data_IF_359788389341
#
_entry.id   IF_359788389341
#
_cell.length_a   1.000
_cell.length_b   1.000
_cell.length_c   1.000
_cell.angle_alpha   90.00
_cell.angle_beta   90.00
_cell.angle_gamma   90.00
#
_symmetry.space_group_name_H-M   'P 1'
#
loop_
_entity.id
_entity.type
_entity.pdbx_description
1 polymer ?
#
# COMPACT_ATOMS: atom_id res chain seq x y z
N UNK A 1 -9.20 7.89 -17.40
CA UNK A 1 -8.34 7.20 -16.76
C UNK A 1 -7.11 7.59 -16.11
N UNK A 2 -6.25 7.60 -15.64
CA UNK A 2 -5.80 8.64 -15.10
C UNK A 2 -4.50 7.91 -15.89
N UNK A 3 -3.24 8.13 -16.44
CA UNK A 3 -1.71 7.30 -16.45
C UNK A 3 -1.58 7.05 -15.07
N UNK A 4 -1.51 5.62 -14.60
CA UNK A 4 -0.42 5.16 -13.66
C UNK A 4 1.20 5.35 -13.72
N UNK A 5 1.74 6.53 -12.90
CA UNK A 5 3.18 6.59 -12.72
C UNK A 5 3.48 6.34 -11.89
N UNK A 6 2.84 6.62 -10.26
CA UNK A 6 3.59 5.87 -8.66
C UNK A 6 2.47 4.85 -8.48
N UNK A 7 2.97 4.06 -7.91
CA UNK A 7 1.79 3.49 -6.85
C UNK A 7 2.11 3.46 -5.17
N UNK A 8 1.10 3.46 -4.33
CA UNK A 8 1.34 3.51 -3.22
C UNK A 8 1.36 1.67 -2.61
N UNK A 9 2.45 1.34 -1.77
CA UNK A 9 2.25 0.69 -0.99
C UNK A 9 1.86 0.55 0.45
N UNK A 10 1.03 0.32 0.87
CA UNK A 10 0.93 -0.15 2.04
C UNK A 10 0.80 -1.56 2.71
N UNK A 11 1.81 -1.92 3.52
CA UNK A 11 2.34 -2.78 4.20
C UNK A 11 3.03 -3.06 5.57
N UNK A 12 3.45 -4.15 6.20
CA UNK A 12 3.81 -4.73 7.93
C UNK A 12 5.39 -3.82 8.28
N UNK A 13 5.69 -3.03 8.59
CA UNK A 13 7.15 -2.79 9.00
C UNK A 13 7.46 -4.05 10.27
N UNK A 14 6.99 -4.87 10.43
CA UNK A 14 7.05 -5.89 11.52
C UNK A 14 8.30 -6.83 10.73
N UNK A 15 9.52 -7.26 11.51
CA UNK A 15 9.90 -7.78 10.74
C UNK A 15 9.45 -10.03 11.30
N UNK A 16 8.50 -9.76 11.97
CA UNK A 16 8.13 -11.37 12.00
C UNK A 16 7.00 -11.69 10.97
N UNK A 17 7.48 -10.91 9.78
CA UNK A 17 6.62 -11.47 8.63
C UNK A 17 6.93 -13.09 8.19
N UNK A 18 5.88 -13.43 7.66
CA UNK A 18 6.17 -15.04 6.89
C UNK A 18 7.24 -14.68 5.61
N UNK A 19 7.73 -16.22 5.74
CA UNK A 19 8.36 -16.13 3.83
C UNK A 19 7.79 -15.76 3.19
N UNK A 20 6.25 -16.03 3.20
CA UNK A 20 5.85 -16.19 1.64
C UNK A 20 5.21 -14.55 1.88
N UNK A 21 4.81 -13.57 2.81
CA UNK A 21 4.44 -12.18 2.68
C UNK A 21 5.55 -11.63 2.26
N UNK A 22 7.22 -12.01 2.59
CA UNK A 22 8.55 -11.19 1.87
C UNK A 22 8.70 -11.70 0.44
N UNK A 23 8.24 -12.72 0.16
CA UNK A 23 8.51 -13.50 -1.49
C UNK A 23 7.65 -12.86 -2.24
N UNK A 24 6.15 -12.41 -1.44
CA UNK A 24 4.92 -11.32 -2.32
C UNK A 24 5.06 -9.78 -2.26
N UNK A 25 5.91 -9.39 -1.44
CA UNK A 25 6.38 -7.67 -1.04
C UNK A 25 7.63 -7.68 -2.11
N UNK A 26 8.65 -8.93 -2.25
CA UNK A 26 9.81 -9.15 -3.30
C UNK A 26 8.85 -8.83 -4.64
N UNK A 27 7.85 -9.67 -5.17
CA UNK A 27 7.34 -10.08 -6.27
C UNK A 27 6.62 -8.58 -6.64
N UNK A 28 6.23 -8.17 -5.84
CA UNK A 28 5.11 -6.74 -5.92
C UNK A 28 6.50 -5.52 -6.35
N UNK A 29 7.35 -5.43 -5.23
CA UNK A 29 8.21 -4.17 -5.71
C UNK A 29 9.41 -3.98 -6.94
N UNK A 30 9.11 -5.42 -7.34
CA UNK A 30 9.72 -5.97 -8.47
C UNK A 30 9.28 -5.48 -10.03
N UNK A 31 7.85 -6.19 -9.59
CA UNK A 31 7.08 -5.73 -10.81
C UNK A 31 6.62 -4.14 -11.14
N UNK A 32 6.48 -3.69 -10.20
CA UNK A 32 6.19 -2.16 -9.71
C UNK A 32 7.40 -1.44 -10.91
N UNK A 33 8.54 -1.77 -9.88
CA UNK A 33 9.65 -1.34 -11.01
C UNK A 33 10.13 -1.58 -12.76
N UNK A 34 8.89 -2.96 -12.74
CA UNK A 34 9.63 -3.28 -14.44
C UNK A 34 8.57 -2.31 -15.10
N UNK A 35 7.36 -2.22 -14.48
CA UNK A 35 6.27 -1.66 -15.30
C UNK A 35 6.85 0.59 -15.53
N UNK A 36 7.96 0.77 -15.27
CA UNK A 36 8.45 2.00 -14.62
C UNK A 36 7.74 2.77 -13.79
N UNK A 37 7.17 2.10 -13.03
CA UNK A 37 6.45 3.01 -12.01
C UNK A 37 7.47 3.47 -10.81
N UNK A 38 7.05 4.24 -10.67
CA UNK A 38 7.48 5.01 -9.15
C UNK A 38 6.76 3.94 -7.82
N UNK A 39 7.51 3.37 -6.54
CA UNK A 39 6.95 3.24 -5.55
C UNK A 39 6.87 3.96 -4.51
N UNK A 40 5.70 4.13 -3.80
CA UNK A 40 5.39 5.21 -2.98
C UNK A 40 5.49 4.40 -1.40
N UNK A 41 5.88 4.40 -0.41
CA UNK A 41 5.50 3.92 0.57
C UNK A 41 5.87 4.25 2.27
N UNK A 42 6.06 3.87 3.30
CA UNK A 42 6.39 4.89 4.56
C UNK A 42 7.61 4.53 4.74
N UNK A 43 8.94 4.61 4.00
CA UNK A 43 10.03 5.02 4.35
C UNK A 43 11.18 4.24 5.17
N UNK A 44 10.22 3.21 5.87
CA UNK A 44 11.01 2.02 6.71
C UNK A 44 11.74 0.80 6.04
N UNK A 45 12.86 0.53 6.69
CA UNK A 45 13.63 -0.63 5.98
C UNK A 45 13.58 -1.89 6.73
N UNK A 46 12.52 -1.85 7.64
CA UNK A 46 12.49 -3.81 8.07
C UNK A 46 11.20 -3.76 7.50
N UNK A 47 11.16 -5.31 8.00
CA UNK A 47 10.00 -6.27 7.83
C UNK A 47 9.18 -6.22 5.74
N UNK A 48 8.04 -5.80 5.68
CA UNK A 48 7.56 -6.16 4.04
C UNK A 48 8.03 -4.51 3.47
N UNK A 49 8.44 -3.72 4.24
CA UNK A 49 8.50 -2.56 4.21
C UNK A 49 9.76 -2.28 3.20
N UNK A 50 10.77 -3.12 3.93
CA UNK A 50 12.29 -3.20 3.27
C UNK A 50 12.37 -4.27 2.41
N UNK A 51 11.67 -5.31 2.12
CA UNK A 51 11.67 -5.99 1.27
C UNK A 51 10.97 -5.45 -0.21
N UNK A 52 9.62 -5.08 0.01
CA UNK A 52 9.37 -4.05 -1.40
C UNK A 52 9.93 -3.00 -2.33
N UNK A 53 10.85 -1.78 -1.04
CA UNK A 53 11.53 -1.12 -1.33
C UNK A 53 13.38 -1.47 -1.72
N UNK A 54 13.62 -2.34 -1.53
CA UNK A 54 15.13 -3.17 -1.57
C UNK A 54 14.29 -4.25 -3.05
N UNK A 55 13.30 -4.86 -2.98
CA UNK A 55 13.25 -5.48 -4.94
C UNK A 55 12.98 -4.66 -5.64
N UNK A 56 12.14 -3.19 -5.33
CA UNK A 56 11.68 -2.15 -6.09
C UNK A 56 13.32 -1.28 -7.33
N UNK A 57 14.44 -1.24 -5.72
CA UNK A 57 15.60 -0.57 -6.25
C UNK A 57 16.50 -1.44 -7.19
N UNK A 58 16.46 -2.75 -6.43
CA UNK A 58 17.09 -3.89 -7.52
C UNK A 58 16.68 -3.75 -9.01
N UNK A 59 15.51 -3.63 -9.00
CA UNK A 59 14.71 -3.53 -10.72
C UNK A 59 15.29 -2.37 -11.16
N UNK A 60 16.02 -1.41 -10.37
CA UNK A 60 16.16 0.36 -11.09
C UNK A 60 15.16 0.69 -10.90
N UNK A 61 13.70 0.66 -10.38
CA UNK A 61 12.57 1.56 -10.34
C UNK A 61 12.61 2.95 -9.40
N UNK A 62 12.11 3.76 -9.53
CA UNK A 62 12.28 4.68 -8.49
C UNK A 62 11.14 4.68 -7.09
N UNK A 63 12.09 4.89 -5.69
CA UNK A 63 11.38 4.80 -4.46
C UNK A 63 11.18 5.88 -4.01
N UNK A 64 10.47 6.39 -3.61
CA UNK A 64 9.76 7.35 -2.76
C UNK A 64 9.81 7.43 -1.10
N UNK A 65 10.31 7.08 -0.29
CA UNK A 65 9.68 6.86 1.16
C UNK A 65 9.24 8.30 1.89
N UNK A 66 8.55 7.81 2.74
CA UNK A 66 7.70 8.80 3.42
C UNK A 66 7.76 8.95 4.96
N UNK A 67 8.12 9.00 5.81
CA UNK A 67 8.73 8.91 7.42
C UNK A 67 8.24 9.79 8.13
N UNK A 68 7.95 9.86 9.42
CA UNK A 68 7.69 10.74 10.19
C UNK A 68 8.87 10.75 10.93
N UNK A 69 9.60 12.17 11.15
CA UNK A 69 11.03 12.19 11.88
C UNK A 69 11.08 11.29 13.39
N UNK A 70 10.21 11.10 14.02
CA UNK A 70 9.44 10.36 15.17
C UNK A 70 9.92 8.63 15.28
N UNK A 71 9.67 8.17 13.39
CA UNK A 71 10.30 6.77 13.15
C UNK A 71 11.43 6.60 12.70
N UNK A 72 11.97 7.27 12.42
CA UNK A 72 13.34 7.66 11.23
C UNK A 72 14.30 6.84 11.99
N UNK A 73 14.28 6.35 13.33
CA UNK A 73 15.19 5.42 14.41
C UNK A 73 14.64 4.37 14.51
N UNK A 74 12.82 4.08 14.63
CA UNK A 74 12.63 2.84 15.22
C UNK A 74 12.35 1.76 13.92
N UNK A 75 11.67 2.83 12.60
CA UNK A 75 11.72 1.72 11.24
C UNK A 75 12.73 1.49 10.44
N UNK A 76 13.67 2.39 11.21
CA UNK A 76 15.41 2.20 10.26
C UNK A 76 15.21 3.07 8.66
N UNK A 77 14.87 4.48 8.59
CA UNK A 77 14.19 4.91 7.39
C UNK A 77 15.43 4.11 6.58
N UNK A 78 15.09 3.93 5.60
CA UNK A 78 15.94 3.43 4.74
C UNK A 78 16.40 5.10 3.37
N UNK A 79 18.07 5.23 3.47
CA UNK A 79 18.43 6.30 3.09
C UNK A 79 18.67 6.02 1.26
N UNK A 80 18.50 5.01 0.99
CA UNK A 80 19.42 4.61 -0.13
C UNK A 80 18.21 4.61 -1.49
N UNK A 81 17.20 5.42 -0.96
CA UNK A 81 15.93 5.25 -2.13
C UNK A 81 16.08 6.79 -2.65
N UNK A 82 15.37 7.00 -3.58
CA UNK A 82 15.48 8.54 -4.81
C UNK A 82 15.13 9.43 -3.86
N UNK A 83 14.22 9.37 -2.99
CA UNK A 83 13.64 10.60 -2.22
C UNK A 83 13.26 9.74 -0.72
N UNK A 84 13.79 10.33 0.18
CA UNK A 84 13.09 10.04 1.49
C UNK A 84 12.56 11.58 2.01
N UNK A 85 10.86 11.64 1.86
CA UNK A 85 10.47 12.64 2.52
C UNK A 85 10.01 12.57 4.12
N UNK A 86 10.92 13.36 4.74
CA UNK A 86 10.79 13.51 6.97
C UNK A 86 9.61 14.13 6.66
N UNK A 87 8.25 14.02 7.53
CA UNK A 87 7.84 14.40 7.77
C UNK A 87 7.56 14.68 9.23
N UNK A 88 6.39 16.10 10.18
CA UNK A 88 6.11 15.92 11.51
C UNK A 88 5.15 14.82 12.24
N UNK A 89 4.39 14.46 11.21
CA UNK A 89 3.04 13.82 11.49
C UNK A 89 3.12 12.42 10.98
N UNK A 90 2.71 11.54 11.45
CA UNK A 90 1.63 11.07 10.80
C UNK A 90 0.46 11.28 10.13
N UNK A 91 -0.35 12.37 10.14
CA UNK A 91 -1.12 12.84 9.51
C UNK A 91 -0.49 13.35 8.02
N UNK A 92 0.59 13.91 8.31
CA UNK A 92 1.03 14.75 7.03
C UNK A 92 1.85 13.26 6.00
N UNK A 93 2.48 12.51 6.50
CA UNK A 93 2.84 11.50 6.23
C UNK A 93 1.84 10.89 5.34
N UNK A 94 0.61 10.18 5.54
CA UNK A 94 -0.40 10.35 5.13
C UNK A 94 -1.00 10.61 3.56
N UNK A 95 -0.98 11.88 4.11
CA UNK A 95 -1.37 13.19 3.15
C UNK A 95 -0.33 13.30 1.96
N UNK A 96 1.10 13.06 2.52
CA UNK A 96 1.79 13.38 1.03
C UNK A 96 1.88 11.69 0.46
N UNK A 97 2.09 10.78 1.25
CA UNK A 97 1.52 9.10 0.26
C UNK A 97 0.25 9.27 -0.68
N UNK A 98 -0.76 10.32 0.02
CA UNK A 98 -1.91 10.12 -0.93
C UNK A 98 -1.51 10.65 -2.18
N UNK A 99 -1.11 12.41 -1.81
CA UNK A 99 -0.93 13.30 -3.24
C UNK A 99 0.03 12.47 -4.23
N UNK A 100 1.14 11.82 -3.80
CA UNK A 100 2.13 11.77 -4.77
C UNK A 100 1.75 10.18 -5.75
N UNK A 101 0.55 9.37 -5.50
CA UNK A 101 0.23 8.41 -5.71
C UNK A 101 -0.78 8.58 -6.43
N UNK A 102 -0.71 7.57 -8.01
CA UNK A 102 -2.09 7.39 -8.67
C UNK A 102 -3.13 5.93 -8.56
N UNK A 103 -2.50 5.26 -7.67
CA UNK A 103 -2.73 3.88 -7.23
C UNK A 103 -2.62 3.39 -5.96
N UNK A 104 -3.14 2.46 -5.25
CA UNK A 104 -2.65 2.06 -3.85
C UNK A 104 -2.97 0.20 -3.73
N UNK A 105 -1.86 -0.59 -3.15
CA UNK A 105 -1.56 -2.10 -3.11
C UNK A 105 -1.70 -2.01 -1.85
N UNK A 106 -2.07 -2.96 -1.40
CA UNK A 106 -2.27 -2.89 0.46
C UNK A 106 -1.64 -5.12 0.29
N UNK A 107 -0.41 -4.88 0.89
CA UNK A 107 -0.52 -5.94 1.53
C UNK A 107 -0.33 -6.56 3.02
N UNK A 108 0.10 -7.96 3.37
CA UNK A 108 -1.07 -7.91 4.68
C UNK A 108 0.25 -7.14 5.57
N UNK A 109 -0.91 -6.65 6.88
CA UNK A 109 -0.31 -5.96 7.57
C UNK A 109 -1.10 -5.63 8.77
N UNK A 110 -1.04 -4.88 10.06
CA UNK A 110 -1.48 -4.46 11.26
C UNK A 110 -2.07 -3.11 10.78
N UNK A 111 -2.22 -2.43 12.22
CA UNK A 111 -3.26 -1.75 12.56
C UNK A 111 -2.81 -0.53 11.39
N UNK A 112 -1.24 -0.05 11.23
CA UNK A 112 -0.65 0.93 10.77
C UNK A 112 -1.16 0.85 9.01
N UNK A 113 -1.39 0.05 8.17
CA UNK A 113 -1.81 -1.05 7.33
C UNK A 113 -3.44 -0.74 7.15
N UNK A 114 -4.18 -0.91 8.22
CA UNK A 114 -5.03 -0.59 7.91
C UNK A 114 -5.35 0.53 8.33
N UNK A 115 -5.11 1.88 9.37
CA UNK A 115 -5.56 3.14 8.98
C UNK A 115 -5.67 3.81 7.77
N UNK A 116 -4.05 3.28 7.28
CA UNK A 116 -3.76 3.64 5.66
C UNK A 116 -4.81 3.44 4.89
N UNK A 117 -5.54 2.13 4.52
CA UNK A 117 -6.16 1.71 3.72
C UNK A 117 -7.87 2.08 4.51
N UNK A 118 -8.09 2.04 5.05
CA UNK A 118 -9.05 2.36 5.94
C UNK A 118 -9.38 3.90 5.45
N UNK A 119 -8.47 4.63 5.36
CA UNK A 119 -8.48 6.27 4.96
C UNK A 119 -8.70 6.38 3.54
N UNK A 120 -8.37 5.20 2.70
CA UNK A 120 -8.31 5.29 1.12
C UNK A 120 -9.58 5.28 1.06
N UNK A 121 -10.40 4.09 1.51
CA UNK A 121 -11.71 3.40 1.19
C UNK A 121 -12.19 4.57 1.73
N UNK A 122 -12.11 5.66 2.70
CA UNK A 122 -13.21 6.67 3.27
C UNK A 122 -13.35 7.54 2.09
N UNK A 123 -12.47 8.33 1.44
CA UNK A 123 -12.06 8.95 0.57
C UNK A 123 -12.49 8.65 -0.50
N UNK A 124 -12.33 7.48 -0.75
CA UNK A 124 -13.11 6.89 -2.06
C UNK A 124 -14.80 6.98 -2.18
N UNK A 125 -14.88 6.69 -1.33
CA UNK A 125 -16.63 6.68 -0.65
C UNK A 125 -16.89 7.92 -0.63
N UNK A 126 -16.27 8.85 -0.09
CA UNK A 126 -16.94 9.73 -0.23
C UNK A 126 -16.69 11.28 -1.66
N UNK A 127 -15.76 10.54 -2.29
CA UNK A 127 -16.13 11.16 -3.85
C UNK A 127 -14.55 11.95 -3.77
N UNK A 128 -13.75 11.65 -2.28
CA UNK A 128 -12.82 12.57 -2.73
C UNK A 128 -11.70 12.15 -4.09
N UNK A 129 -11.33 10.94 -4.23
CA UNK A 129 -10.45 10.21 -5.37
C UNK A 129 -11.55 9.08 -5.60
N UNK A 130 -10.82 9.00 -7.12
CA UNK A 130 -10.98 7.66 -7.85
C UNK A 130 -10.21 6.57 -7.99
N UNK A 131 -8.88 6.54 -7.73
CA UNK A 131 -7.75 5.94 -7.65
C UNK A 131 -8.31 4.61 -7.01
N UNK A 132 -7.54 3.34 -8.07
CA UNK A 132 -8.03 2.18 -7.54
C UNK A 132 -6.75 1.38 -5.76
N UNK A 133 -7.69 1.13 -5.31
CA UNK A 133 -7.48 0.52 -4.03
C UNK A 133 -7.35 -0.98 -4.07
N UNK A 134 -6.34 -1.83 -4.15
CA UNK A 134 -6.71 -3.25 -4.19
C UNK A 134 -5.64 -3.68 -3.19
N UNK A 135 -6.80 -4.48 -2.64
CA UNK A 135 -5.97 -5.73 -1.75
C UNK A 135 -4.87 -7.19 -2.73
N UNK A 136 -3.95 -6.97 -1.73
CA UNK A 136 -3.16 -8.22 -2.77
C UNK A 136 -2.80 -9.59 -1.59
N UNK A 137 -4.13 -10.77 -1.85
CA UNK A 137 -4.52 -11.37 -0.93
C UNK A 137 -4.77 -12.78 -1.12
N UNK A 138 -3.65 -13.36 -1.63
CA UNK A 138 -2.77 -14.34 -1.95
C UNK A 138 -3.72 -15.88 -1.44
N UNK A 139 -3.95 -15.61 0.14
CA UNK A 139 -4.04 -16.36 1.10
C UNK A 139 -5.00 -16.14 1.93
N UNK A 140 -6.17 -14.98 1.53
CA UNK A 140 -7.04 -14.54 2.05
C UNK A 140 -6.76 -14.60 3.63
N UNK A 141 -5.67 -13.43 4.25
CA UNK A 141 -5.36 -12.62 5.31
C UNK A 141 -6.32 -11.20 5.58
N UNK A 142 -7.33 -10.88 3.70
CA UNK A 142 -7.61 -9.85 4.40
C UNK A 142 -9.50 -10.52 4.53
N UNK A 143 -9.78 -11.13 4.13
CA UNK A 143 -11.02 -12.10 4.60
C UNK A 143 -12.22 -11.38 5.60
N UNK A 144 -11.00 -11.05 7.04
CA UNK A 144 -11.69 -11.03 8.04
C UNK A 144 -12.21 -9.68 8.16
N UNK A 145 -11.87 -8.55 7.27
CA UNK A 145 -12.12 -7.34 7.31
C UNK A 145 -13.23 -7.05 6.13
N UNK A 146 -13.62 -7.90 4.98
CA UNK A 146 -14.07 -7.91 4.10
C UNK A 146 -15.36 -8.22 4.70
N UNK A 147 -15.29 -9.55 5.46
CA UNK A 147 -16.62 -9.57 6.15
C UNK A 147 -17.11 -8.93 7.00
N UNK A 148 -16.40 -7.83 7.44
CA UNK A 148 -16.24 -6.81 8.39
C UNK A 148 -17.47 -5.91 7.83
N UNK A 149 -16.66 -5.37 6.79
CA UNK A 149 -17.22 -3.93 6.05
C UNK A 149 -18.70 -4.91 5.45
N UNK A 150 -18.76 -5.72 4.48
CA UNK A 150 -19.91 -6.71 3.66
C UNK A 150 -21.22 -6.55 5.34
N UNK A 151 -20.99 -7.06 6.72
CA UNK A 151 -22.08 -6.98 7.58
C UNK A 151 -22.28 -5.12 8.08
N UNK A 152 -21.38 -4.59 7.94
CA UNK A 152 -21.54 -3.12 8.13
C UNK A 152 -22.47 -2.83 7.17
N UNK A 153 -22.78 -3.07 5.83
CA UNK A 153 -23.17 -3.07 4.60
C UNK A 153 -24.86 -3.30 4.73
N UNK A 154 -24.52 -4.76 5.00
CA UNK A 154 -25.89 -5.70 5.09
C UNK A 154 -26.43 -4.62 6.17
N UNK A 155 -26.12 -4.12 7.68
CA UNK A 155 -27.31 -3.26 8.25
C UNK A 155 -27.46 -1.64 7.76
N UNK A 156 -26.90 -1.18 6.97
CA UNK A 156 -27.33 -0.21 6.33
C UNK A 156 -26.21 1.26 6.53
N UNK A 157 -25.09 0.56 7.26
CA UNK A 157 -24.44 1.57 7.76
C UNK A 157 -23.16 1.88 7.31
N UNK A 158 -22.97 1.40 5.64
CA UNK A 158 -22.16 2.01 4.56
C UNK A 158 -23.32 2.50 3.07
N UNK A 159 -22.65 3.68 2.60
CA UNK A 159 -23.55 4.09 1.23
C UNK A 159 -23.18 3.34 0.18
N UNK A 160 -22.16 2.62 0.22
CA UNK A 160 -20.98 2.40 -1.18
C UNK A 160 -21.15 0.42 -0.68
N UNK A 161 -21.32 -0.23 -1.30
CA UNK A 161 -20.85 -1.70 -1.97
C UNK A 161 -19.58 -2.45 -1.58
N UNK A 162 -19.08 -2.60 -0.48
CA UNK A 162 -17.29 -2.72 -0.02
C UNK A 162 -16.80 -3.25 -0.91
N UNK A 163 -17.28 -4.56 -1.82
CA UNK A 163 -17.51 -5.36 -2.90
C UNK A 163 -16.52 -4.32 -3.65
N UNK A 164 -16.58 -3.53 -4.18
CA UNK A 164 -16.56 -2.29 -5.38
C UNK A 164 -14.86 -1.93 -4.99
N UNK A 165 -14.81 -1.41 -3.32
CA UNK A 165 -13.72 -0.96 -2.95
C UNK A 165 -12.75 -1.89 -2.25
N UNK A 166 -12.73 -3.20 -2.17
CA UNK A 166 -11.69 -4.15 -1.80
C UNK A 166 -11.45 -5.06 -2.04
N UNK A 167 -12.34 -5.14 -3.68
CA UNK A 167 -12.06 -6.56 -4.44
C UNK A 167 -10.26 -7.79 -4.06
N UNK A 168 -10.16 -7.92 -3.93
CA UNK A 168 -8.63 -8.94 -3.54
C UNK A 168 -8.07 -9.36 -4.84
N UNK A 169 -6.80 -9.68 -4.88
CA UNK A 169 -6.05 -9.69 -5.98
C UNK A 169 -5.33 -10.93 -5.54
N UNK A 170 -5.04 -12.08 -6.25
CA UNK A 170 -5.25 -13.25 -5.94
C UNK A 170 -3.10 -13.13 -6.07
N UNK A 171 -2.42 -12.23 -6.79
CA UNK A 171 -1.66 -12.62 -7.30
C UNK A 171 -0.96 -10.94 -7.78
N UNK A 172 0.45 -10.87 -7.51
CA UNK A 172 0.72 -9.28 -8.33
C UNK A 172 0.12 -9.43 -9.70
N UNK A 173 0.62 -10.12 -10.15
CA UNK A 173 0.17 -9.98 -11.82
C UNK A 173 -1.39 -9.01 -11.76
N UNK A 174 -1.99 -10.08 -11.09
CA UNK A 174 -3.36 -9.63 -10.99
C UNK A 174 -4.41 -8.29 -10.38
N UNK A 175 -2.93 -8.00 -9.01
CA UNK A 175 -2.82 -6.86 -8.50
C UNK A 175 -2.57 -5.59 -9.50
N UNK A 176 -1.68 -5.82 -10.26
CA UNK A 176 -1.00 -4.64 -11.18
C UNK A 176 -1.88 -4.20 -12.73
N UNK A 177 -2.53 -5.45 -13.04
CA UNK A 177 -3.57 -5.45 -13.98
C UNK A 177 -4.80 -4.52 -13.56
N UNK A 178 -5.27 -4.75 -12.19
CA UNK A 178 -6.58 -4.18 -11.99
C UNK A 178 -5.98 -2.70 -11.81
N UNK A 179 -5.32 -1.87 -11.76
CA UNK A 179 -4.69 -0.41 -11.61
C UNK A 179 -4.88 -0.24 -12.94
N UNK A 180 -4.60 -1.07 -14.08
CA UNK A 180 -4.35 -0.39 -15.55
C UNK A 180 -5.72 -0.30 -16.35
N UNK A 181 -6.92 -1.31 -15.38
CA UNK A 181 -8.71 -1.47 -15.87
C UNK A 181 -9.30 0.13 -15.64
#
# INVERSE_FOLDING_TARGET
MTEIRAVCVFCASSEGAAARDRKLAHELGTAIAERGWRLVYGGGDVGLMGEVAHAALAAAGGVTGVIPRKLVTHELALREVDELVVTESMRERQRIMDERSDAFVVLPGGLGTLAELLEMLTLAQLGYHDRPVVLLDPDGFWQPLRHQLEAAAARGLANSQPEALTAPADSVVAALARLAS
#
